data_IF_568697453795
#
_entry.id   IF_568697453795
#
_cell.length_a   1.000
_cell.length_b   1.000
_cell.length_c   1.000
_cell.angle_alpha   90.00
_cell.angle_beta   90.00
_cell.angle_gamma   90.00
#
_symmetry.space_group_name_H-M   'P 1'
#
loop_
_entity.id
_entity.type
_entity.pdbx_description
1 polymer ?
#
# COMPACT_ATOMS: atom_id res chain seq x y z
N UNK A 1 16.00 -43.78 52.86
CA UNK A 1 16.19 -43.79 51.03
C UNK A 1 14.92 -43.26 50.70
N UNK A 2 15.04 -42.46 50.13
CA UNK A 2 14.19 -41.25 49.45
C UNK A 2 13.62 -41.91 47.91
N UNK A 3 12.53 -42.59 47.57
CA UNK A 3 11.65 -42.67 46.53
C UNK A 3 10.93 -41.47 46.04
N UNK A 4 11.45 -40.68 45.18
CA UNK A 4 10.34 -39.48 44.21
C UNK A 4 9.69 -40.03 43.41
N UNK A 5 8.29 -39.62 43.46
CA UNK A 5 7.40 -39.89 42.67
C UNK A 5 7.30 -39.17 42.01
N UNK A 6 7.09 -38.84 40.61
CA UNK A 6 6.95 -37.72 39.66
C UNK A 6 5.53 -37.50 39.48
N UNK A 7 5.37 -36.16 40.02
CA UNK A 7 3.81 -35.51 39.73
C UNK A 7 3.97 -35.03 38.30
N UNK A 8 3.75 -36.05 37.32
CA UNK A 8 3.47 -35.29 35.34
C UNK A 8 2.52 -34.00 35.95
N UNK A 9 3.07 -32.96 35.92
CA UNK A 9 2.12 -31.58 35.87
C UNK A 9 1.56 -31.62 34.19
N UNK A 10 0.34 -32.31 34.18
CA UNK A 10 -0.14 -32.11 33.24
C UNK A 10 -0.53 -30.51 32.97
N UNK A 11 -0.19 -29.98 32.22
CA UNK A 11 -0.97 -28.37 31.37
C UNK A 11 -2.08 -28.82 31.25
N UNK A 12 -3.12 -28.39 32.63
CA UNK A 12 -4.56 -27.82 32.33
C UNK A 12 -4.61 -26.68 31.36
N UNK A 13 -5.43 -26.74 30.35
CA UNK A 13 -6.19 -25.63 29.84
C UNK A 13 -6.06 -24.06 30.72
N UNK A 14 -5.34 -23.53 30.34
CA UNK A 14 -5.09 -21.84 30.70
C UNK A 14 -4.46 -21.47 29.70
N UNK A 15 -5.31 -20.56 28.85
CA UNK A 15 -6.47 -19.19 28.76
C UNK A 15 -6.86 -19.26 27.61
N UNK A 16 -7.90 -19.06 27.96
CA UNK A 16 -9.04 -18.86 26.63
C UNK A 16 -9.38 -17.20 26.51
N UNK A 17 -8.21 -16.83 26.95
CA UNK A 17 -8.75 -15.23 27.31
C UNK A 17 -7.66 -14.49 26.98
N UNK A 18 -6.49 -14.99 26.39
CA UNK A 18 -4.95 -14.32 25.76
C UNK A 18 -5.35 -13.35 24.48
N UNK A 19 -5.65 -12.27 24.37
CA UNK A 19 -5.78 -11.05 22.68
C UNK A 19 -4.45 -11.85 22.13
N UNK A 20 -5.40 -11.76 20.65
CA UNK A 20 -3.99 -12.23 19.74
C UNK A 20 -3.83 -10.49 19.62
N UNK A 21 -2.00 -10.70 19.00
CA UNK A 21 -1.71 -9.46 18.24
C UNK A 21 -2.33 -8.54 17.44
N UNK A 22 -2.85 -8.83 16.61
CA UNK A 22 -3.76 -8.37 15.58
C UNK A 22 -4.87 -7.63 16.79
N UNK A 23 -5.44 -8.19 17.40
CA UNK A 23 -6.53 -7.07 18.18
C UNK A 23 -6.00 -5.97 19.30
N UNK A 24 -4.80 -6.89 19.86
CA UNK A 24 -3.87 -5.82 20.52
C UNK A 24 -3.43 -4.33 19.41
N UNK A 25 -2.81 -4.52 17.80
CA UNK A 25 -3.09 -3.34 17.65
C UNK A 25 -3.81 -2.87 17.42
N UNK A 26 -5.04 -3.40 17.31
CA UNK A 26 -6.16 -2.13 17.19
C UNK A 26 -6.65 -1.71 17.98
N UNK A 27 -6.47 -2.38 19.28
CA UNK A 27 -6.91 -1.39 20.73
C UNK A 27 -5.85 -0.12 20.65
N UNK A 28 -4.56 -0.33 20.25
CA UNK A 28 -3.74 0.60 20.65
C UNK A 28 -3.42 1.43 19.33
N UNK A 29 -4.29 1.11 18.30
CA UNK A 29 -4.46 2.72 17.70
C UNK A 29 -6.07 3.15 17.78
N UNK A 30 -6.57 2.59 18.12
CA UNK A 30 -7.88 2.79 18.86
C UNK A 30 -7.70 4.39 20.20
N UNK A 31 -6.80 3.51 20.85
CA UNK A 31 -6.44 4.30 21.87
C UNK A 31 -5.16 5.52 21.63
N UNK A 32 -4.70 5.46 20.33
CA UNK A 32 -3.22 6.02 19.87
C UNK A 32 -3.08 7.53 20.73
N UNK A 33 -3.82 8.29 20.81
CA UNK A 33 -3.83 9.85 20.87
C UNK A 33 -3.75 9.86 22.85
N UNK A 34 -3.80 8.71 23.47
CA UNK A 34 -3.54 8.46 24.62
C UNK A 34 -2.24 7.96 25.02
N UNK A 35 -1.47 7.09 24.51
CA UNK A 35 -0.44 6.48 24.05
C UNK A 35 0.93 7.41 23.73
N UNK A 36 2.05 7.38 24.26
CA UNK A 36 3.19 7.37 23.14
C UNK A 36 4.09 6.58 23.36
N UNK A 37 5.17 6.53 22.31
CA UNK A 37 5.92 5.44 21.80
C UNK A 37 7.30 5.73 22.43
N UNK A 38 8.48 5.48 23.04
CA UNK A 38 9.85 5.52 23.39
C UNK A 38 9.99 5.52 21.87
N UNK A 39 10.79 6.40 20.94
CA UNK A 39 10.98 6.01 19.48
C UNK A 39 12.72 4.88 19.66
N UNK A 40 13.74 5.45 20.99
CA UNK A 40 15.02 5.18 20.56
C UNK A 40 14.85 3.42 20.81
N UNK A 41 14.17 3.02 21.93
CA UNK A 41 13.66 1.69 22.36
C UNK A 41 13.12 0.95 21.11
N UNK A 42 12.41 1.25 20.52
CA UNK A 42 11.22 1.32 19.01
C UNK A 42 12.27 0.53 18.15
N UNK A 43 13.32 2.06 17.67
CA UNK A 43 14.62 1.51 16.96
C UNK A 43 15.30 0.43 17.74
N UNK A 44 15.58 0.30 18.51
CA UNK A 44 16.68 -0.69 19.57
C UNK A 44 16.25 -1.96 19.65
N UNK A 45 14.77 -2.24 19.20
CA UNK A 45 13.99 -4.04 18.84
C UNK A 45 13.43 -3.62 17.12
N UNK A 46 14.13 -3.03 16.67
CA UNK A 46 13.05 -3.05 15.09
C UNK A 46 14.56 -4.05 14.39
N UNK A 47 14.24 -4.58 13.61
CA UNK A 47 15.07 -5.16 12.45
C UNK A 47 14.46 -4.70 10.84
N UNK A 48 15.16 -4.08 10.36
CA UNK A 48 14.87 -3.72 8.82
C UNK A 48 14.48 -4.47 8.00
N UNK A 49 13.40 -4.56 7.29
CA UNK A 49 12.63 -5.49 6.80
C UNK A 49 13.15 -5.45 5.26
N UNK A 50 13.71 -3.99 4.68
CA UNK A 50 14.22 -3.73 2.90
C UNK A 50 15.53 -2.94 2.87
N UNK A 51 15.95 -2.68 1.98
CA UNK A 51 17.34 -2.63 1.68
C UNK A 51 17.26 -0.84 2.01
N UNK A 52 17.78 -0.61 2.81
CA UNK A 52 18.36 0.68 3.08
C UNK A 52 17.93 2.19 1.93
N UNK A 53 16.84 2.29 1.83
CA UNK A 53 17.34 4.09 0.98
C UNK A 53 18.01 5.09 1.47
N UNK A 54 18.73 5.91 0.98
CA UNK A 54 19.62 7.19 1.29
C UNK A 54 18.79 8.11 0.29
N UNK A 55 18.47 9.72 0.85
CA UNK A 55 17.91 10.63 0.51
C UNK A 55 19.19 11.21 -1.18
N UNK A 56 18.73 11.77 -1.98
CA UNK A 56 19.53 12.42 -3.23
C UNK A 56 18.62 10.90 -4.73
N UNK A 57 19.51 10.85 -5.88
CA UNK A 57 19.79 10.03 -6.17
C UNK A 57 21.10 9.76 -7.17
N UNK A 58 21.70 9.08 -8.12
CA UNK A 58 23.17 8.87 -8.86
C UNK A 58 23.26 9.79 -9.89
N UNK A 59 24.40 9.95 -10.44
CA UNK A 59 24.65 10.67 -11.88
C UNK A 59 25.28 9.44 -12.55
N UNK A 60 25.11 9.67 -13.71
CA UNK A 60 25.78 8.73 -14.60
C UNK A 60 26.79 8.01 -14.01
N UNK A 61 27.72 8.61 -13.74
CA UNK A 61 29.13 7.81 -12.71
C UNK A 61 29.00 7.73 -11.38
N UNK A 62 27.61 7.17 -10.80
CA UNK A 62 26.99 6.54 -9.87
C UNK A 62 27.63 7.14 -8.36
N UNK A 63 28.12 8.42 -8.54
CA UNK A 63 27.98 9.32 -7.18
C UNK A 63 26.70 9.96 -6.75
N UNK A 64 26.74 9.55 -5.46
CA UNK A 64 25.18 10.26 -4.84
C UNK A 64 24.84 12.02 -4.69
N UNK A 65 24.83 12.45 -5.88
CA UNK A 65 23.45 14.06 -5.54
C UNK A 65 22.44 13.88 -4.66
N UNK A 66 22.81 14.54 -3.30
CA UNK A 66 22.12 15.01 -2.15
C UNK A 66 20.70 16.11 -2.41
N UNK A 67 19.77 16.55 -1.92
CA UNK A 67 19.09 17.24 -2.29
C UNK A 67 19.46 18.03 -1.42
N UNK A 68 19.23 19.45 -2.30
CA UNK A 68 19.56 20.58 -1.82
C UNK A 68 18.84 21.23 -0.35
N UNK A 69 17.54 20.65 -0.09
CA UNK A 69 16.42 20.71 0.77
C UNK A 69 17.13 19.29 2.33
N UNK A 70 16.56 19.46 3.37
CA UNK A 70 16.16 18.60 3.57
C UNK A 70 15.18 18.79 5.24
N UNK A 71 15.14 17.73 5.97
CA UNK A 71 14.32 18.20 6.94
C UNK A 71 14.72 18.52 8.61
N UNK A 72 14.25 19.07 9.93
CA UNK A 72 14.34 18.64 11.06
C UNK A 72 13.38 18.73 11.58
N UNK A 73 13.13 17.82 12.54
CA UNK A 73 12.33 17.52 13.50
C UNK A 73 12.15 19.12 14.32
N UNK A 74 10.71 19.21 14.66
CA UNK A 74 10.25 20.12 15.13
C UNK A 74 10.64 19.84 17.04
N UNK A 75 10.13 18.78 17.35
CA UNK A 75 10.37 17.83 18.36
C UNK A 75 11.47 17.28 18.30
N UNK A 76 11.82 17.35 19.78
CA UNK A 76 13.26 16.95 20.05
C UNK A 76 12.78 16.03 20.91
N UNK A 77 11.74 15.24 21.52
CA UNK A 77 11.36 14.11 21.73
C UNK A 77 11.71 13.07 21.72
N UNK A 78 12.32 11.97 22.88
CA UNK A 78 12.37 10.52 22.80
C UNK A 78 10.76 9.97 22.67
N UNK A 79 10.08 10.60 22.97
CA UNK A 79 8.63 10.01 22.65
C UNK A 79 7.73 10.50 21.90
N UNK A 80 7.25 9.59 20.92
CA UNK A 80 6.45 10.52 19.81
C UNK A 80 4.79 9.65 20.12
N UNK A 81 4.05 10.07 19.49
CA UNK A 81 2.08 9.63 19.36
C UNK A 81 2.19 8.27 18.98
N UNK A 82 1.30 7.16 19.56
CA UNK A 82 1.22 5.68 18.97
C UNK A 82 1.09 6.27 17.74
N UNK A 83 1.71 5.61 16.44
CA UNK A 83 1.02 5.13 14.99
C UNK A 83 -0.22 4.62 14.75
N UNK A 84 -0.38 4.40 13.09
CA UNK A 84 -1.04 3.80 13.02
C UNK A 84 -0.64 2.61 12.37
N UNK A 85 -1.79 1.59 12.56
CA UNK A 85 -1.05 -0.14 11.84
C UNK A 85 -1.75 -0.26 10.56
N UNK A 86 -1.15 -0.78 9.65
CA UNK A 86 -1.65 -1.44 8.67
C UNK A 86 -1.15 -2.69 7.83
N UNK A 87 -1.95 -3.56 7.50
CA UNK A 87 -1.66 -4.85 7.11
C UNK A 87 -1.29 -4.92 5.48
N UNK A 88 -0.31 -5.24 4.74
CA UNK A 88 0.60 -5.51 4.15
C UNK A 88 -0.94 -6.07 2.95
N UNK A 89 -1.33 -5.94 1.74
CA UNK A 89 -2.16 -6.43 0.98
C UNK A 89 -2.03 -7.89 0.47
N UNK A 90 -0.37 -8.29 0.24
CA UNK A 90 -0.05 -9.71 -0.43
C UNK A 90 1.15 -9.89 0.30
N UNK A 91 1.56 -9.33 1.62
CA UNK A 91 2.61 -9.82 2.42
C UNK A 91 1.78 -9.80 3.51
N UNK A 92 2.16 -10.72 4.54
CA UNK A 92 2.00 -11.19 6.31
C UNK A 92 2.62 -10.31 7.01
N UNK A 93 2.56 -8.88 6.62
CA UNK A 93 3.53 -7.89 7.44
C UNK A 93 2.43 -6.90 7.87
N UNK A 94 2.58 -6.86 9.47
CA UNK A 94 1.69 -5.20 9.58
C UNK A 94 2.69 -4.15 9.94
N UNK A 95 2.74 -3.15 9.60
CA UNK A 95 3.07 -1.67 9.81
C UNK A 95 2.69 -0.89 10.54
N UNK A 96 3.70 -0.47 11.42
CA UNK A 96 3.26 1.28 11.90
C UNK A 96 3.77 2.29 11.39
N UNK A 97 2.65 3.16 11.16
CA UNK A 97 2.93 4.79 10.39
C UNK A 97 3.02 5.64 12.08
N UNK A 98 4.62 5.95 12.05
CA UNK A 98 4.85 6.85 12.98
C UNK A 98 4.83 8.39 11.86
N UNK A 99 4.08 9.06 12.44
CA UNK A 99 3.79 10.75 12.12
C UNK A 99 4.40 11.48 12.63
N UNK A 100 5.31 12.49 12.40
CA UNK A 100 6.13 13.50 13.12
C UNK A 100 6.32 14.90 12.52
N UNK A 101 6.08 15.65 12.77
CA UNK A 101 6.09 17.27 12.48
C UNK A 101 7.77 17.67 12.38
N UNK A 102 8.13 17.98 11.14
CA UNK A 102 9.49 18.47 10.57
C UNK A 102 9.25 20.06 9.77
N UNK A 103 10.21 20.73 10.09
CA UNK A 103 10.01 22.19 9.13
C UNK A 103 11.04 21.78 8.52
N UNK A 104 11.04 22.32 6.42
CA UNK A 104 11.94 22.25 5.36
C UNK A 104 13.58 23.30 6.25
N UNK A 105 14.47 22.99 5.90
CA UNK A 105 15.67 23.63 5.75
C UNK A 105 16.57 23.60 4.89
N UNK A 106 17.27 23.86 4.36
CA UNK A 106 18.66 23.92 3.34
C UNK A 106 19.41 23.15 4.29
N UNK A 107 20.00 22.35 2.74
CA UNK A 107 21.16 21.18 2.98
C UNK A 107 22.24 22.25 3.95
N UNK A 108 23.07 23.11 2.64
CA UNK A 108 24.17 23.98 3.12
C UNK A 108 24.22 24.10 4.07
N UNK A 109 23.21 25.24 4.34
CA UNK A 109 23.90 26.40 5.74
C UNK A 109 22.30 25.85 7.06
N UNK A 110 21.61 25.20 6.94
CA UNK A 110 20.78 24.51 7.75
C UNK A 110 19.60 25.95 8.02
N UNK A 111 19.35 26.97 6.87
CA UNK A 111 18.17 27.74 7.28
C UNK A 111 17.46 27.22 6.68
N UNK A 112 15.93 27.75 7.45
CA UNK A 112 14.97 27.61 7.63
C UNK A 112 14.13 28.00 6.31
N UNK A 113 12.97 26.97 5.53
CA UNK A 113 12.46 27.51 4.68
C UNK A 113 11.05 27.25 5.50
N UNK A 114 10.67 28.62 5.85
CA UNK A 114 9.25 29.26 6.45
C UNK A 114 8.13 28.94 5.11
N UNK A 115 8.02 29.56 3.87
CA UNK A 115 7.30 29.30 2.93
C UNK A 115 7.47 28.94 1.46
N UNK A 116 6.61 28.01 1.24
CA UNK A 116 6.93 27.64 -0.26
C UNK A 116 5.61 27.96 -0.98
N UNK A 117 5.26 28.25 -2.17
CA UNK A 117 3.86 29.32 -3.06
C UNK A 117 3.14 29.30 -2.48
N UNK A 118 2.96 29.99 -1.51
CA UNK A 118 2.12 30.77 -0.56
C UNK A 118 1.60 29.96 0.45
N UNK A 119 1.97 28.70 0.99
CA UNK A 119 1.90 27.44 1.89
C UNK A 119 2.81 28.20 3.05
N UNK A 120 2.22 28.16 4.21
CA UNK A 120 3.76 27.57 5.27
C UNK A 120 4.07 26.23 5.15
N UNK A 121 5.08 26.56 5.49
CA UNK A 121 5.79 24.64 5.54
C UNK A 121 7.03 24.62 6.97
N UNK A 122 6.48 24.93 7.92
CA UNK A 122 6.63 24.89 8.99
C UNK A 122 6.91 24.06 9.80
N UNK A 123 5.70 22.99 9.36
CA UNK A 123 5.41 22.56 10.67
C UNK A 123 4.46 20.85 9.26
N UNK A 124 5.55 20.52 8.52
CA UNK A 124 4.89 19.39 7.26
C UNK A 124 5.04 18.22 8.20
N UNK A 125 4.56 17.13 7.26
CA UNK A 125 4.60 15.66 7.81
C UNK A 125 5.74 14.95 7.56
N UNK A 126 6.69 14.29 8.35
CA UNK A 126 7.58 13.27 8.09
C UNK A 126 6.94 11.61 8.27
N UNK A 127 6.91 10.93 7.38
CA UNK A 127 6.70 9.62 7.55
C UNK A 127 7.89 8.39 8.37
N UNK A 128 7.54 7.62 8.87
CA UNK A 128 8.09 7.00 9.09
C UNK A 128 7.97 5.24 9.56
N UNK A 129 8.29 4.36 8.64
CA UNK A 129 7.05 3.23 8.64
C UNK A 129 8.37 1.96 9.50
N UNK A 130 7.48 1.10 10.72
CA UNK A 130 8.14 0.14 11.05
C UNK A 130 7.56 -1.28 10.93
N UNK A 131 8.30 -2.12 10.56
CA UNK A 131 7.39 -3.49 10.08
C UNK A 131 7.21 -3.94 11.63
N UNK A 132 6.26 -4.07 12.16
CA UNK A 132 5.87 -4.55 13.44
C UNK A 132 5.78 -6.58 13.58
N UNK A 133 4.79 -6.44 12.11
CA UNK A 133 5.08 -8.09 12.11
C UNK A 133 5.45 -8.09 10.72
N UNK A 134 6.62 -9.24 10.49
CA UNK A 134 7.33 -9.55 9.43
C UNK A 134 6.97 -10.34 8.67
N UNK A 135 6.26 -11.19 7.49
CA UNK A 135 6.54 -12.48 7.19
C UNK A 135 5.59 -13.38 8.22
N UNK A 136 4.53 -13.20 9.01
CA UNK A 136 4.06 -14.12 9.80
C UNK A 136 4.66 -13.72 10.86
N UNK A 137 5.55 -13.12 11.08
CA UNK A 137 6.45 -13.21 12.81
C UNK A 137 6.94 -12.05 13.09
N UNK A 138 6.96 -11.89 14.67
CA UNK A 138 6.86 -10.60 15.50
C UNK A 138 8.58 -10.10 15.15
N UNK A 139 8.52 -9.09 14.45
CA UNK A 139 9.73 -8.08 14.36
C UNK A 139 10.29 -6.90 15.22
N UNK A 140 9.25 -6.35 16.01
CA UNK A 140 9.30 -5.86 17.26
C UNK A 140 8.63 -6.29 18.70
N UNK A 141 9.53 -6.63 18.98
CA UNK A 141 9.54 -8.18 20.20
C UNK A 141 8.46 -7.41 21.32
N UNK A 142 8.95 -5.68 21.46
CA UNK A 142 7.92 -5.42 22.81
C UNK A 142 7.88 -3.25 22.25
N UNK A 143 7.41 -2.67 22.90
CA UNK A 143 6.73 -1.65 23.15
C UNK A 143 6.73 -1.30 24.25
N UNK A 144 7.70 0.01 24.39
CA UNK A 144 8.30 0.82 25.37
C UNK A 144 7.04 2.04 25.36
N UNK A 145 6.08 2.50 26.37
CA UNK A 145 5.28 3.56 25.74
C UNK A 145 4.99 4.07 27.56
N UNK A 146 4.34 5.31 27.05
CA UNK A 146 3.55 6.07 28.38
C UNK A 146 2.12 6.31 28.02
N UNK A 147 1.34 6.14 29.00
CA UNK A 147 -0.34 6.12 28.93
C UNK A 147 -0.83 6.97 29.99
N UNK A 148 -1.54 8.06 29.12
CA UNK A 148 -1.95 9.41 29.85
C UNK A 148 -3.70 9.02 29.97
N UNK A 149 -4.13 8.15 29.54
CA UNK A 149 -5.80 7.96 30.14
C UNK A 149 -5.93 6.28 31.16
N UNK A 150 -6.22 6.45 32.64
CA UNK A 150 -6.27 5.77 33.25
C UNK A 150 -7.56 4.63 32.26
N UNK A 151 -8.27 4.98 31.81
CA UNK A 151 -9.09 3.96 31.16
C UNK A 151 -8.58 3.55 30.14
N UNK A 152 -7.74 4.14 29.31
CA UNK A 152 -6.92 3.21 28.16
C UNK A 152 -5.95 2.32 29.09
N UNK A 153 -5.50 2.37 30.02
CA UNK A 153 -4.57 1.56 30.99
C UNK A 153 -5.38 0.26 31.90
N UNK A 154 -6.46 0.41 32.27
CA UNK A 154 -7.44 -0.07 32.65
C UNK A 154 -7.45 -1.36 31.94
N UNK A 155 -8.00 -1.09 30.40
CA UNK A 155 -8.76 -2.13 29.04
C UNK A 155 -7.05 -2.40 28.63
N UNK A 156 -6.20 -2.31 28.70
CA UNK A 156 -4.85 -2.48 28.27
C UNK A 156 -4.04 -3.69 29.83
N UNK A 157 -4.67 -3.57 30.89
CA UNK A 157 -4.08 -4.45 32.46
C UNK A 157 -5.55 -5.51 32.05
N UNK A 158 -6.76 -5.33 31.60
CA UNK A 158 -7.85 -6.34 32.11
C UNK A 158 -7.34 -7.25 30.59
N UNK A 159 -7.40 -7.00 29.71
CA UNK A 159 -6.75 -7.99 28.29
C UNK A 159 -4.77 -8.51 28.79
N UNK A 160 -4.49 -8.15 29.96
CA UNK A 160 -3.44 -8.89 30.46
C UNK A 160 -1.83 -8.45 29.79
N UNK A 161 -2.12 -7.50 28.80
CA UNK A 161 -1.22 -6.51 28.25
C UNK A 161 0.19 -5.67 28.72
N UNK A 162 -0.79 -5.74 30.30
CA UNK A 162 0.27 -4.60 31.01
C UNK A 162 0.46 -5.21 32.05
N UNK A 163 1.44 -5.86 32.63
CA UNK A 163 1.39 -6.36 34.40
C UNK A 163 1.47 -5.68 35.30
N UNK A 164 1.48 -4.32 35.40
CA UNK A 164 1.93 -3.24 36.25
C UNK A 164 0.45 -3.37 37.48
N UNK A 165 0.48 -3.47 38.16
CA UNK A 165 -1.06 -3.23 39.08
C UNK A 165 -1.67 -1.97 39.22
N UNK A 166 -0.65 -0.42 39.31
CA UNK A 166 -0.88 0.48 39.68
C UNK A 166 -0.96 1.26 38.40
N UNK A 167 -2.13 2.34 37.94
CA UNK A 167 -1.70 3.42 36.86
C UNK A 167 -0.87 5.04 37.65
N UNK A 168 0.29 4.72 36.95
CA UNK A 168 0.85 6.19 36.96
C UNK A 168 1.06 7.04 35.65
N UNK A 169 1.02 7.78 35.45
CA UNK A 169 1.00 9.22 34.07
C UNK A 169 2.51 8.89 33.47
N UNK A 170 3.83 9.11 34.98
CA UNK A 170 4.70 9.76 34.91
C UNK A 170 5.21 7.95 34.47
N UNK A 171 5.23 6.60 34.72
CA UNK A 171 5.62 5.63 34.29
C UNK A 171 5.89 4.92 33.06
N UNK A 172 6.74 4.53 32.23
CA UNK A 172 6.97 4.10 31.37
C UNK A 172 6.54 2.26 31.72
N UNK A 173 5.95 1.89 30.57
CA UNK A 173 5.17 0.26 30.63
C UNK A 173 6.15 -0.27 29.42
N UNK A 174 5.81 -1.74 29.61
CA UNK A 174 6.50 -2.25 28.73
C UNK A 174 5.25 -3.21 28.12
N UNK A 175 5.07 -3.00 26.53
CA UNK A 175 3.73 -3.92 25.84
C UNK A 175 4.60 -4.98 25.31
N UNK A 176 4.99 -6.30 25.47
CA UNK A 176 5.39 -7.46 24.61
C UNK A 176 4.23 -7.85 23.58
N UNK A 177 5.10 -8.01 22.52
CA UNK A 177 4.48 -8.21 21.55
C UNK A 177 4.68 -9.85 21.17
N UNK A 178 5.89 -10.53 21.80
CA UNK A 178 6.34 -11.93 21.24
C UNK A 178 5.70 -13.05 21.89
N UNK A 179 5.07 -12.59 22.61
CA UNK A 179 3.96 -13.43 23.49
C UNK A 179 2.55 -13.89 23.28
N UNK A 180 2.19 -13.02 22.36
CA UNK A 180 1.02 -13.13 21.88
C UNK A 180 0.96 -13.90 20.49
N UNK A 181 -0.28 -14.82 20.75
CA UNK A 181 -0.83 -15.20 19.15
C UNK A 181 -0.79 -14.13 17.81
N UNK A 182 -0.66 -14.18 17.01
CA UNK A 182 -0.56 -13.38 15.73
C UNK A 182 -2.27 -13.07 15.28
N UNK A 183 -2.70 -14.15 15.69
CA UNK A 183 -4.28 -14.12 15.43
C UNK A 183 -5.19 -14.26 16.26
N UNK A 184 -6.61 -13.57 16.20
CA UNK A 184 -7.58 -14.18 17.06
C UNK A 184 -7.65 -16.01 16.46
N UNK A 185 -8.50 -16.58 17.30
CA UNK A 185 -8.49 -18.10 17.60
C UNK A 185 -9.84 -18.16 16.81
N UNK A 186 -10.53 -17.66 16.52
CA UNK A 186 -12.30 -18.05 15.95
C UNK A 186 -12.14 -16.89 14.76
N UNK A 187 -11.36 -16.25 14.53
CA UNK A 187 -11.52 -15.79 13.02
C UNK A 187 -12.16 -16.55 12.01
N UNK A 188 -13.52 -15.64 11.59
CA UNK A 188 -14.17 -16.22 10.33
C UNK A 188 -14.05 -14.93 9.68
N UNK A 189 -13.62 -16.13 7.70
CA UNK A 189 -13.03 -15.02 6.51
C UNK A 189 -14.34 -15.21 5.74
N UNK A 190 -14.33 -13.66 5.19
CA UNK A 190 -15.64 -13.67 4.51
C UNK A 190 -14.98 -14.00 2.75
N UNK A 191 -16.17 -14.54 2.36
CA UNK A 191 -15.95 -14.99 0.72
C UNK A 191 -15.13 -14.17 -0.07
N UNK A 192 -14.30 -14.78 -0.72
CA UNK A 192 -13.53 -13.81 -2.21
C UNK A 192 -14.09 -13.95 -3.02
N UNK A 193 -15.02 -15.08 -3.48
CA UNK A 193 -15.71 -14.86 -4.44
C UNK A 193 -15.96 -13.48 -5.85
N UNK A 194 -16.05 -12.94 -6.20
CA UNK A 194 -16.37 -11.69 -6.90
C UNK A 194 -15.58 -10.70 -6.68
N UNK A 195 -14.71 -10.92 -5.44
CA UNK A 195 -13.87 -9.48 -5.01
C UNK A 195 -13.30 -9.37 -6.06
N UNK A 196 -12.37 -10.00 -6.92
CA UNK A 196 -11.09 -9.73 -7.61
C UNK A 196 -11.80 -8.78 -8.83
N UNK A 197 -13.07 -9.10 -9.32
CA UNK A 197 -13.69 -7.75 -10.82
C UNK A 197 -13.94 -6.79 -9.62
N UNK A 198 -14.61 -6.58 -8.58
CA UNK A 198 -14.96 -5.78 -7.82
C UNK A 198 -13.35 -4.60 -7.80
N UNK A 199 -12.28 -5.35 -7.35
CA UNK A 199 -11.29 -4.45 -7.45
C UNK A 199 -10.94 -4.28 -8.57
N UNK A 200 -10.85 -5.31 -9.58
CA UNK A 200 -9.93 -4.64 -10.80
C UNK A 200 -10.94 -3.48 -11.83
N UNK A 201 -11.91 -3.76 -11.47
CA UNK A 201 -12.99 -2.29 -12.12
C UNK A 201 -12.99 -1.50 -11.00
N UNK A 202 -12.78 -1.27 -10.18
CA UNK A 202 -11.76 0.27 -9.47
C UNK A 202 -10.94 0.30 -9.71
N UNK A 203 -10.18 -0.43 -9.64
CA UNK A 203 -8.53 0.03 -9.70
C UNK A 203 -8.32 0.83 -11.44
N UNK A 204 -9.11 -0.33 -12.63
CA UNK A 204 -8.93 0.54 -13.65
C UNK A 204 -9.88 1.77 -14.19
N UNK A 205 -10.58 2.01 -13.02
CA UNK A 205 -11.71 2.99 -13.35
C UNK A 205 -9.95 4.48 -12.07
N UNK A 206 -10.00 4.40 -10.99
CA UNK A 206 -9.06 5.34 -10.73
C UNK A 206 -8.09 5.49 -10.92
N UNK A 207 -7.27 4.40 -11.67
CA UNK A 207 -6.08 4.50 -12.65
C UNK A 207 -6.72 5.42 -14.31
N UNK A 208 -7.80 5.40 -14.56
CA UNK A 208 -7.86 6.31 -16.17
C UNK A 208 -8.31 7.59 -14.79
N UNK A 209 -8.77 7.86 -14.13
CA UNK A 209 -8.99 8.98 -13.57
C UNK A 209 -7.34 9.55 -13.07
N UNK A 210 -6.94 9.34 -12.78
CA UNK A 210 -5.55 9.27 -12.06
C UNK A 210 -4.30 9.57 -13.28
N UNK A 211 -4.69 9.34 -14.21
CA UNK A 211 -3.92 8.99 -15.80
C UNK A 211 -4.58 11.16 -16.17
N UNK A 212 -5.60 11.15 -16.22
CA UNK A 212 -6.22 12.48 -16.21
C UNK A 212 -5.95 13.40 -15.17
N UNK A 213 -5.86 13.42 -13.92
CA UNK A 213 -5.70 14.11 -12.84
C UNK A 213 -3.76 14.95 -12.41
N UNK A 214 -3.82 13.86 -13.66
CA UNK A 214 -1.76 13.84 -12.98
C UNK A 214 -1.26 14.95 -13.20
N UNK A 215 -1.52 16.32 -13.71
CA UNK A 215 -1.19 17.86 -13.55
C UNK A 215 -1.86 18.69 -13.76
N UNK A 216 -3.00 17.58 -12.92
CA UNK A 216 -4.14 18.61 -12.42
C UNK A 216 -3.98 18.77 -11.27
N UNK A 217 -4.66 20.16 -10.65
CA UNK A 217 -5.46 20.04 -9.20
C UNK A 217 -6.37 20.83 -9.29
N UNK A 218 -6.99 20.89 -7.94
CA UNK A 218 -8.32 21.41 -7.31
C UNK A 218 -8.10 22.55 -6.46
N UNK A 219 -6.52 22.64 -5.87
CA UNK A 219 -6.30 23.61 -4.99
C UNK A 219 -5.36 24.73 -5.35
N UNK A 220 -4.19 24.27 -6.31
CA UNK A 220 -3.29 24.96 -6.38
C UNK A 220 -3.56 25.29 -8.35
N UNK A 221 -2.72 26.31 -8.30
CA UNK A 221 -2.60 26.93 -9.52
C UNK A 221 -1.40 26.00 -10.50
N UNK A 222 -1.10 25.85 -11.89
CA UNK A 222 0.01 25.39 -12.32
C UNK A 222 1.59 25.63 -11.92
N UNK A 223 1.64 27.13 -11.72
CA UNK A 223 2.58 28.10 -10.87
C UNK A 223 3.32 27.51 -9.37
N UNK A 224 2.05 27.61 -8.92
CA UNK A 224 2.51 27.27 -7.67
C UNK A 224 2.78 25.34 -7.38
N UNK A 225 2.25 24.82 -8.31
CA UNK A 225 2.51 22.95 -8.47
C UNK A 225 4.02 22.94 -8.79
N UNK A 226 4.57 23.96 -9.57
CA UNK A 226 5.58 23.69 -9.97
C UNK A 226 6.52 24.37 -9.13
N UNK A 227 6.38 25.33 -8.70
CA UNK A 227 6.83 25.41 -7.08
C UNK A 227 7.31 24.71 -5.72
N UNK A 228 6.29 24.10 -6.03
CA UNK A 228 6.34 23.39 -4.91
C UNK A 228 7.54 21.86 -5.17
N UNK A 229 7.17 21.71 -6.48
CA UNK A 229 8.06 20.20 -7.15
C UNK A 229 9.33 20.90 -6.80
N UNK A 230 9.61 22.03 -7.12
CA UNK A 230 10.97 22.70 -6.71
C UNK A 230 11.45 22.64 -5.43
N UNK A 231 10.92 22.31 -4.37
CA UNK A 231 10.49 22.43 -3.02
C UNK A 231 11.05 20.72 -2.40
N UNK A 232 10.45 19.53 -3.36
CA UNK A 232 10.42 18.59 -3.13
C UNK A 232 8.82 18.27 -2.41
N UNK A 233 8.13 19.20 -2.55
CA UNK A 233 6.69 19.04 -2.18
C UNK A 233 5.50 18.51 -3.11
N UNK A 234 4.91 17.99 -2.80
CA UNK A 234 4.06 17.11 -4.05
C UNK A 234 2.70 17.88 -3.61
N UNK A 235 1.56 17.61 -4.80
CA UNK A 235 0.24 18.41 -4.49
C UNK A 235 -0.89 18.30 -3.33
N UNK A 236 -0.31 17.13 -2.28
CA UNK A 236 -1.00 16.85 -1.24
C UNK A 236 -0.51 17.19 -0.19
N UNK A 237 0.66 18.11 -0.91
CA UNK A 237 1.32 18.85 1.05
C UNK A 237 2.90 17.93 1.79
N UNK A 238 2.40 16.76 0.89
CA UNK A 238 3.49 15.90 1.31
C UNK A 238 4.93 15.90 1.11
N UNK A 239 6.08 15.65 1.69
CA UNK A 239 7.36 15.76 1.06
C UNK A 239 7.65 14.38 0.38
N UNK A 240 8.39 14.90 -0.21
CA UNK A 240 9.13 13.33 -1.65
C UNK A 240 10.65 13.81 -1.95
N UNK A 241 11.02 13.80 -1.15
CA UNK A 241 12.71 13.46 -1.70
C UNK A 241 12.98 12.76 -2.29
N UNK A 242 13.71 13.18 -3.40
CA UNK A 242 14.11 11.61 -4.23
C UNK A 242 15.11 10.87 -3.26
N UNK A 243 15.16 9.53 -3.60
CA UNK A 243 15.76 8.45 -2.54
C UNK A 243 16.45 7.32 -3.42
N UNK A 244 17.29 6.73 -3.13
CA UNK A 244 18.39 5.93 -3.94
C UNK A 244 18.56 5.03 -2.64
N UNK A 245 18.87 3.80 -3.33
CA UNK A 245 19.81 2.01 -2.43
C UNK A 245 20.65 2.91 -2.28
N UNK A 246 21.51 2.55 -1.04
CA UNK A 246 22.55 2.70 -0.02
C UNK A 246 23.56 2.27 -0.85
N UNK A 247 23.53 0.55 -1.32
CA UNK A 247 24.21 0.24 -2.10
C UNK A 247 24.27 0.41 -3.52
N UNK A 248 24.92 0.17 -4.81
CA UNK A 248 24.94 0.35 -6.00
C UNK A 248 25.01 -0.74 -6.82
N UNK A 249 25.33 -2.13 -5.97
CA UNK A 249 25.83 -2.99 -6.19
C UNK A 249 25.48 -4.32 -4.98
N UNK A 250 24.23 -4.89 -5.22
CA UNK A 250 23.62 -5.87 -4.30
C UNK A 250 24.69 -7.01 -4.19
N UNK A 251 25.07 -7.16 -5.34
CA UNK A 251 25.83 -8.64 -4.52
C UNK A 251 27.61 -8.64 -4.09
N UNK A 252 28.32 -7.14 -4.48
CA UNK A 252 28.90 -6.92 -3.37
C UNK A 252 28.29 -6.80 -2.13
N UNK A 253 27.44 -6.07 -1.94
CA UNK A 253 26.98 -5.50 -0.22
C UNK A 253 26.29 -7.49 0.16
N UNK A 254 25.66 -8.39 -0.35
CA UNK A 254 25.99 -9.18 0.00
C UNK A 254 27.30 -10.13 0.46
N UNK A 255 27.77 -10.08 -0.39
CA UNK A 255 29.24 -10.72 -0.33
C UNK A 255 30.21 -10.04 0.71
N UNK A 256 29.67 -8.87 1.03
CA UNK A 256 30.12 -8.07 2.60
C UNK A 256 29.18 -7.90 3.32
N UNK A 257 28.12 -8.50 3.66
CA UNK A 257 27.41 -9.11 4.57
C UNK A 257 26.52 -7.84 5.16
N UNK A 258 26.80 -6.94 4.51
CA UNK A 258 26.09 -5.58 4.48
C UNK A 258 24.45 -5.71 4.15
N UNK A 259 23.65 -6.69 3.64
CA UNK A 259 22.40 -7.35 3.03
C UNK A 259 22.67 -8.72 3.39
N UNK A 260 21.29 -9.22 3.78
CA UNK A 260 20.84 -10.44 4.11
C UNK A 260 19.87 -10.45 2.99
N UNK A 261 19.10 -11.89 2.45
CA UNK A 261 18.34 -12.45 1.65
C UNK A 261 17.50 -13.10 3.10
N UNK A 262 16.04 -13.41 2.65
CA UNK A 262 14.84 -14.00 2.72
C UNK A 262 14.25 -14.32 1.57
N UNK A 263 13.22 -15.77 1.91
CA UNK A 263 12.35 -15.54 1.05
C UNK A 263 10.89 -15.05 2.07
N UNK A 264 9.94 -14.24 0.77
CA UNK A 264 8.88 -14.00 1.24
C UNK A 264 7.96 -14.65 0.38
N UNK A 265 6.67 -14.64 1.23
CA UNK A 265 5.63 -15.33 0.50
C UNK A 265 4.68 -14.56 0.31
N UNK A 266 4.13 -14.53 -1.69
CA UNK A 266 3.28 -13.23 -1.89
C UNK A 266 1.64 -14.21 -1.77
N UNK A 267 0.55 -13.23 -1.58
CA UNK A 267 -0.68 -14.00 -1.55
C UNK A 267 -1.18 -13.03 -2.66
N UNK A 268 -1.68 -13.42 -3.46
CA UNK A 268 -2.27 -12.46 -4.59
C UNK A 268 -3.47 -13.33 -4.83
N UNK A 269 -4.30 -12.33 -5.45
CA UNK A 269 -6.39 -12.90 -5.68
C UNK A 269 -6.37 -12.44 -6.71
N UNK A 270 -6.70 -13.39 -7.85
CA UNK A 270 -7.35 -13.68 -8.88
C UNK A 270 -7.90 -14.12 -9.32
N UNK A 271 -8.98 -13.99 -10.48
CA UNK A 271 -9.89 -14.92 -11.33
C UNK A 271 -9.69 -15.98 -12.15
N UNK A 272 -10.55 -16.24 -13.04
CA UNK A 272 -10.38 -17.60 -13.62
C UNK A 272 -9.30 -17.07 -15.38
N UNK A 273 -9.75 -16.08 -15.49
CA UNK A 273 -8.89 -15.12 -16.52
C UNK A 273 -8.16 -14.43 -16.46
N UNK A 274 -7.64 -13.80 -15.01
CA UNK A 274 -6.64 -13.36 -14.51
C UNK A 274 -6.26 -13.12 -13.01
N UNK A 275 -5.04 -13.86 -13.16
CA UNK A 275 -4.49 -14.44 -11.76
C UNK A 275 -4.03 -13.16 -10.77
N UNK A 276 -3.80 -12.12 -10.77
CA UNK A 276 -4.00 -10.99 -10.28
C UNK A 276 -3.65 -9.47 -10.64
N UNK A 277 -4.03 -8.73 -9.83
CA UNK A 277 -4.37 -7.15 -10.18
C UNK A 277 -2.73 -6.78 -10.70
N UNK A 278 -2.18 -7.37 -10.88
CA UNK A 278 -0.87 -7.02 -11.33
C UNK A 278 -0.39 -7.30 -12.74
N UNK A 279 -1.38 -8.05 -12.88
CA UNK A 279 -1.83 -8.21 -14.83
C UNK A 279 -2.27 -6.95 -15.39
N UNK A 280 -2.90 -6.53 -14.65
CA UNK A 280 -3.35 -4.93 -15.26
C UNK A 280 -3.00 -4.09 -16.10
N UNK A 281 -2.62 -3.67 -17.06
CA UNK A 281 -2.53 -2.22 -17.93
C UNK A 281 -2.59 -1.23 -16.95
N UNK A 282 -1.20 -0.41 -16.89
CA UNK A 282 -1.55 1.34 -16.40
C UNK A 282 -2.20 1.81 -17.27
N UNK A 283 -2.78 3.29 -17.06
CA UNK A 283 -4.05 3.40 -17.95
C UNK A 283 -3.02 4.44 -19.27
N UNK A 284 -2.45 4.83 -19.62
CA UNK A 284 -1.79 4.94 -20.43
C UNK A 284 -1.22 3.78 -21.29
N UNK A 285 -0.72 2.97 -20.49
CA UNK A 285 -0.24 1.85 -21.34
C UNK A 285 -1.62 1.19 -22.34
N UNK A 286 -2.40 0.80 -21.88
CA UNK A 286 -3.56 0.61 -22.46
C UNK A 286 -4.09 1.25 -23.45
N UNK A 287 -3.66 2.49 -23.14
CA UNK A 287 -4.56 3.32 -23.79
C UNK A 287 -4.04 3.45 -25.59
N UNK A 288 -2.24 3.82 -25.39
CA UNK A 288 -1.63 3.13 -26.41
C UNK A 288 -1.35 2.13 -27.13
N UNK A 289 -1.87 0.93 -26.52
CA UNK A 289 -2.16 -0.51 -26.60
C UNK A 289 -3.62 -0.02 -27.70
N UNK A 290 -4.63 0.10 -27.52
CA UNK A 290 -6.07 -0.26 -27.66
C UNK A 290 -6.67 1.32 -28.55
N UNK A 291 -5.85 2.23 -28.50
CA UNK A 291 -6.75 3.60 -29.05
C UNK A 291 -5.55 4.05 -29.69
N UNK A 292 -6.04 5.44 -30.61
CA UNK A 292 -5.10 6.57 -31.44
C UNK A 292 -5.86 7.40 -31.16
N UNK A 293 -4.55 8.92 -30.54
CA UNK A 293 -5.59 9.84 -30.29
C UNK A 293 -5.04 10.56 -31.54
N UNK A 294 -6.36 11.06 -32.60
CA UNK A 294 -5.88 12.16 -33.82
C UNK A 294 -6.22 13.76 -33.59
N UNK A 295 -5.38 14.50 -34.37
CA UNK A 295 -5.80 16.03 -34.61
C UNK A 295 -7.30 15.74 -35.11
N UNK A 296 -8.55 16.57 -35.16
CA UNK A 296 -9.87 16.44 -35.75
C UNK A 296 -9.58 16.81 -36.69
N UNK A 297 -8.77 18.38 -36.64
CA UNK A 297 -8.68 19.36 -38.25
C UNK A 297 -7.31 18.35 -39.17
N UNK A 298 -6.53 17.82 -38.31
CA UNK A 298 -5.29 17.20 -39.53
C UNK A 298 -5.52 15.91 -40.15
N UNK A 299 -6.23 15.32 -39.00
CA UNK A 299 -6.39 14.03 -39.22
C UNK A 299 -4.66 13.10 -38.56
N UNK A 300 -3.78 13.84 -38.14
CA UNK A 300 -2.68 13.07 -37.54
C UNK A 300 -2.46 12.81 -36.21
N UNK A 301 -2.11 11.44 -36.26
CA UNK A 301 -2.22 10.72 -35.16
C UNK A 301 -1.23 10.96 -34.40
N UNK A 302 -0.95 10.37 -33.09
CA UNK A 302 -0.59 11.44 -31.88
C UNK A 302 0.61 9.79 -31.77
N UNK A 303 1.74 10.06 -31.84
CA UNK A 303 2.49 8.87 -31.13
C UNK A 303 3.00 8.65 -30.05
N UNK A 304 2.22 9.22 -28.55
CA UNK A 304 2.22 9.08 -27.66
C UNK A 304 0.83 9.71 -27.09
N UNK A 305 -0.25 8.98 -26.98
CA UNK A 305 -1.26 9.20 -26.68
C UNK A 305 -1.34 9.13 -24.85
N UNK A 306 -1.78 10.30 -24.24
CA UNK A 306 -2.00 10.36 -22.93
C UNK A 306 -3.33 10.45 -22.70
N UNK A 307 -3.86 10.54 -21.01
CA UNK A 307 -5.12 10.96 -20.64
C UNK A 307 -4.59 12.56 -20.57
N UNK A 308 -3.99 13.31 -20.20
CA UNK A 308 -3.35 15.04 -20.13
C UNK A 308 -4.42 16.04 -21.19
N UNK A 309 -4.50 14.61 -22.92
CA UNK A 309 -4.84 15.28 -24.15
C UNK A 309 -6.30 14.92 -24.18
N UNK A 310 -7.02 14.74 -23.11
CA UNK A 310 -8.24 14.32 -23.28
C UNK A 310 -9.38 15.55 -23.20
N UNK A 311 -8.59 16.55 -22.62
CA UNK A 311 -9.25 17.74 -22.58
C UNK A 311 -9.36 18.82 -23.54
N UNK A 312 -8.41 18.65 -24.82
CA UNK A 312 -8.19 19.42 -25.86
C UNK A 312 -9.57 19.21 -26.85
N UNK A 313 -10.20 20.26 -27.28
CA UNK A 313 -11.45 20.13 -28.08
C UNK A 313 -10.52 19.80 -29.74
N UNK A 314 -10.18 20.01 -30.31
CA UNK A 314 -8.92 19.40 -31.40
C UNK A 314 -8.63 18.12 -31.38
N UNK A 315 -9.02 17.29 -30.12
CA UNK A 315 -8.21 15.84 -30.16
C UNK A 315 -9.63 14.88 -30.08
N UNK A 316 -9.76 13.47 -31.06
CA UNK A 316 -10.66 12.73 -30.76
C UNK A 316 -10.02 11.48 -30.67
N UNK A 317 -10.64 10.14 -30.28
CA UNK A 317 -10.17 8.94 -29.91
C UNK A 317 -10.97 8.02 -30.93
N UNK A 318 -10.25 6.97 -31.71
CA UNK A 318 -11.06 5.85 -31.88
C UNK A 318 -10.09 4.49 -31.90
N UNK A 319 -10.24 3.56 -31.93
CA UNK A 319 -9.50 2.22 -31.50
C UNK A 319 -8.44 2.03 -32.86
N UNK A 320 -7.80 1.52 -32.46
CA UNK A 320 -6.80 1.21 -32.57
C UNK A 320 -6.59 -0.16 -33.49
N UNK A 321 -6.26 0.58 -35.32
CA UNK A 321 -5.91 -0.69 -35.97
C UNK A 321 -5.04 -1.86 -35.51
N UNK A 322 -5.54 -2.91 -35.02
CA UNK A 322 -4.50 -3.83 -34.41
C UNK A 322 -3.72 -4.69 -35.29
N UNK A 323 -2.53 -4.75 -35.68
CA UNK A 323 -1.45 -5.48 -36.10
C UNK A 323 -1.99 -7.08 -36.04
N UNK A 324 -2.19 -7.97 -36.73
CA UNK A 324 -1.79 -9.37 -36.45
C UNK A 324 -1.04 -10.27 -35.70
N UNK A 325 -0.17 -9.20 -35.29
CA UNK A 325 0.89 -9.45 -34.08
C UNK A 325 0.71 -9.46 -33.25
N UNK A 326 -0.50 -8.77 -32.46
CA UNK A 326 -0.98 -7.97 -31.23
C UNK A 326 -2.08 -9.34 -30.92
N UNK A 327 -1.54 -10.45 -29.98
CA UNK A 327 -2.77 -11.07 -29.30
C UNK A 327 -3.76 -10.58 -28.22
N UNK A 328 -5.03 -10.30 -28.66
CA UNK A 328 -6.08 -9.82 -27.57
C UNK A 328 -5.74 -10.80 -26.11
N UNK A 329 -5.63 -10.43 -24.81
CA UNK A 329 -5.48 -11.44 -23.90
C UNK A 329 -6.73 -11.21 -22.66
N UNK A 330 -7.25 -12.08 -21.90
CA UNK A 330 -8.10 -11.66 -20.99
C UNK A 330 -8.04 -10.35 -20.57
N UNK A 331 -7.05 -9.82 -20.16
CA UNK A 331 -7.07 -8.54 -19.50
C UNK A 331 -7.21 -7.64 -20.18
N UNK A 332 -7.14 -7.59 -21.57
CA UNK A 332 -7.49 -6.19 -23.03
C UNK A 332 -8.84 -6.67 -22.85
N UNK A 333 -9.51 -7.77 -22.75
CA UNK A 333 -11.39 -8.07 -22.94
C UNK A 333 -12.01 -7.42 -21.66
N UNK A 334 -11.02 -7.71 -20.12
CA UNK A 334 -11.68 -7.44 -19.22
C UNK A 334 -11.59 -5.94 -19.44
N UNK A 335 -10.65 -4.66 -19.68
CA UNK A 335 -10.15 -3.19 -19.39
C UNK A 335 -10.79 -2.76 -20.79
N UNK A 336 -10.99 -3.03 -21.84
CA UNK A 336 -12.12 -2.34 -23.01
C UNK A 336 -13.20 -2.20 -23.02
N UNK A 337 -14.37 -2.95 -21.95
CA UNK A 337 -14.88 -2.31 -21.82
C UNK A 337 -15.38 -1.09 -21.05
N UNK A 338 -14.38 -0.90 -20.58
CA UNK A 338 -14.47 0.45 -18.83
C UNK A 338 -14.00 1.30 -20.26
N UNK A 339 -12.72 1.05 -20.61
CA UNK A 339 -12.19 2.07 -21.26
C UNK A 339 -12.97 2.37 -23.18
N UNK A 340 -13.63 2.27 -23.39
CA UNK A 340 -14.78 2.36 -24.13
C UNK A 340 -15.94 3.08 -23.73
N UNK A 341 -16.22 2.56 -22.82
CA UNK A 341 -17.72 3.07 -21.89
C UNK A 341 -17.38 4.58 -21.45
N UNK A 342 -15.98 4.64 -20.90
CA UNK A 342 -15.25 5.78 -20.34
C UNK A 342 -14.90 6.92 -21.34
N UNK A 343 -14.26 6.54 -22.53
CA UNK A 343 -14.13 8.03 -23.88
C UNK A 343 -14.99 8.01 -24.74
N UNK A 344 -16.11 6.95 -24.65
CA UNK A 344 -17.63 7.07 -24.99
C UNK A 344 -17.51 6.99 -26.46
N UNK A 345 -16.70 5.69 -26.70
CA UNK A 345 -16.64 4.72 -28.11
C UNK A 345 -18.04 3.69 -28.13
N UNK A 346 -18.60 3.60 -26.71
CA UNK A 346 -19.42 2.33 -26.57
C UNK A 346 -19.80 3.43 -25.08
N UNK A 347 -21.26 2.77 -24.96
CA UNK A 347 -22.19 3.56 -24.20
C UNK A 347 -22.36 2.58 -23.62
N UNK A 348 -22.26 1.18 -22.72
CA UNK A 348 -22.32 0.40 -22.25
C UNK A 348 -22.76 0.43 -20.23
N UNK A 349 -22.80 1.77 -20.19
CA UNK A 349 -22.90 2.15 -18.55
C UNK A 349 -22.25 1.92 -17.69
N UNK A 350 -20.99 0.83 -17.70
CA UNK A 350 -19.98 0.36 -16.82
C UNK A 350 -19.53 1.42 -15.77
N UNK A 351 -19.07 2.44 -16.43
CA UNK A 351 -18.42 3.33 -16.00
C UNK A 351 -19.42 3.70 -14.70
N UNK A 352 -20.64 4.29 -15.05
CA UNK A 352 -21.50 4.72 -13.89
C UNK A 352 -22.04 3.74 -13.31
N UNK A 353 -22.18 2.21 -13.38
CA UNK A 353 -22.29 1.66 -12.54
C UNK A 353 -20.82 1.13 -11.60
N UNK A 354 -19.46 1.51 -12.00
CA UNK A 354 -18.77 1.27 -11.45
C UNK A 354 -18.64 2.44 -10.36
N UNK A 355 -18.90 3.68 -10.19
CA UNK A 355 -19.42 4.65 -9.64
C UNK A 355 -20.83 5.08 -8.93
N UNK A 356 -21.57 4.21 -9.45
CA UNK A 356 -22.48 4.02 -8.19
C UNK A 356 -22.38 2.86 -7.20
N UNK A 357 -21.51 1.96 -7.39
CA UNK A 357 -21.27 0.73 -6.19
C UNK A 357 -20.35 1.62 -5.10
N UNK A 358 -19.55 2.70 -5.49
CA UNK A 358 -18.89 3.86 -4.73
C UNK A 358 -19.71 5.14 -4.46
N UNK A 359 -20.87 5.14 -4.15
CA UNK A 359 -21.78 6.65 -4.35
C UNK A 359 -21.33 7.78 -5.04
N UNK A 360 -20.66 8.04 -6.01
CA UNK A 360 -20.08 9.01 -7.00
C UNK A 360 -21.11 8.88 -8.37
N UNK A 361 -22.09 9.00 -8.35
CA UNK A 361 -22.86 8.71 -8.96
C UNK A 361 -22.65 9.98 -10.30
N UNK A 362 -22.86 10.76 -9.46
CA UNK A 362 -22.93 12.39 -9.54
C UNK A 362 -21.77 12.98 -11.08
N UNK A 363 -20.44 12.20 -10.81
CA UNK A 363 -19.50 12.20 -11.63
C UNK A 363 -20.04 11.32 -12.93
N UNK A 364 -20.97 10.47 -12.93
CA UNK A 364 -21.29 9.74 -13.95
C UNK A 364 -22.23 10.61 -14.72
N UNK A 365 -22.65 11.68 -14.47
CA UNK A 365 -23.47 13.13 -15.03
C UNK A 365 -22.69 14.06 -15.63
N UNK A 366 -21.91 14.30 -15.21
CA UNK A 366 -21.33 15.17 -15.10
C UNK A 366 -19.88 15.09 -16.21
N UNK A 367 -19.58 13.81 -16.64
CA UNK A 367 -18.41 13.25 -17.58
C UNK A 367 -19.71 13.22 -18.74
N UNK A 368 -20.62 12.52 -18.45
CA UNK A 368 -21.73 12.44 -19.81
C UNK A 368 -21.85 14.15 -21.03
N UNK A 369 -21.94 15.17 -20.00
CA UNK A 369 -22.29 16.19 -20.07
C UNK A 369 -21.20 16.95 -21.01
N UNK A 370 -20.15 16.32 -20.46
CA UNK A 370 -18.90 16.49 -21.29
C UNK A 370 -18.72 15.74 -22.02
N UNK A 371 -19.09 14.88 -22.63
CA UNK A 371 -19.18 14.27 -23.72
C UNK A 371 -20.07 15.03 -24.82
N UNK A 372 -21.13 14.84 -24.69
CA UNK A 372 -22.16 15.82 -25.56
C UNK A 372 -21.15 17.42 -25.79
N UNK A 373 -20.15 17.95 -25.42
CA UNK A 373 -19.74 18.91 -25.75
C UNK A 373 -20.75 20.29 -24.84
N UNK A 374 -21.43 19.85 -24.08
CA UNK A 374 -22.31 20.53 -22.97
C UNK A 374 -21.47 21.91 -22.30
N UNK A 375 -21.30 23.07 -22.44
CA UNK A 375 -20.36 23.97 -21.82
C UNK A 375 -20.29 23.47 -20.39
N UNK A 376 -19.02 22.84 -19.64
CA UNK A 376 -19.05 22.56 -18.65
C UNK A 376 -17.85 23.74 -17.90
N UNK A 377 -17.79 23.82 -17.17
CA UNK A 377 -16.57 24.20 -16.31
C UNK A 377 -15.71 23.19 -16.11
N UNK A 378 -14.46 23.42 -16.45
CA UNK A 378 -13.12 22.41 -16.35
C UNK A 378 -13.16 22.33 -14.73
N UNK A 379 -13.31 23.33 -14.36
CA UNK A 379 -12.48 22.95 -12.54
C UNK A 379 -13.92 22.18 -11.78
N UNK A 380 -15.08 22.01 -12.31
CA UNK A 380 -16.17 21.54 -11.51
C UNK A 380 -15.95 19.72 -11.69
N UNK A 381 -15.45 19.85 -13.03
CA UNK A 381 -15.21 18.22 -13.87
C UNK A 381 -13.87 17.93 -13.07
N UNK A 382 -12.99 18.60 -12.88
CA UNK A 382 -11.78 18.15 -11.73
C UNK A 382 -12.26 17.99 -10.32
N UNK A 383 -12.93 18.68 -9.87
CA UNK A 383 -13.46 18.70 -8.13
C UNK A 383 -13.81 17.01 -8.34
N UNK A 384 -14.78 16.68 -9.30
CA UNK A 384 -15.78 15.73 -9.40
C UNK A 384 -14.71 14.23 -8.95
N UNK A 385 -14.13 14.46 -10.09
CA UNK A 385 -13.24 13.35 -10.73
C UNK A 385 -12.20 13.14 -9.24
N UNK A 386 -11.39 14.11 -9.25
CA UNK A 386 -11.26 13.96 -7.40
C UNK A 386 -11.75 13.75 -6.76
N UNK A 387 -12.95 13.91 -6.05
CA UNK A 387 -14.37 13.14 -5.13
C UNK A 387 -14.38 11.67 -5.68
N UNK A 388 -14.13 11.29 -7.20
CA UNK A 388 -14.47 10.15 -7.27
C UNK A 388 -13.59 9.22 -6.98
N UNK A 389 -12.32 9.85 -7.48
CA UNK A 389 -11.12 8.90 -7.01
C UNK A 389 -10.74 8.52 -5.62
N UNK A 390 -11.15 9.56 -4.77
CA UNK A 390 -10.60 9.26 -3.20
C UNK A 390 -11.88 7.71 -2.75
N UNK A 391 -13.04 8.03 -3.46
CA UNK A 391 -13.94 6.96 -3.03
C UNK A 391 -13.78 5.78 -3.42
N UNK A 392 -13.15 5.90 -4.67
CA UNK A 392 -12.61 4.54 -5.37
C UNK A 392 -11.49 3.84 -4.62
N UNK A 393 -10.26 4.66 -3.93
CA UNK A 393 -9.44 4.37 -3.23
C UNK A 393 -9.78 3.64 -2.05
N UNK A 394 -10.87 4.88 -2.02
CA UNK A 394 -11.32 4.26 -0.17
C UNK A 394 -12.20 2.70 -0.14
N UNK A 395 -12.72 2.87 -1.23
CA UNK A 395 -13.86 1.06 -1.54
C UNK A 395 -12.73 0.15 -1.47
N UNK A 396 -11.47 0.23 -2.42
CA UNK A 396 -10.36 -0.77 -2.38
C UNK A 396 -9.65 -0.53 -1.04
N UNK A 397 -9.75 0.28 -0.96
CA UNK A 397 -9.01 0.10 0.69
C UNK A 397 -9.45 -0.47 1.57
N UNK A 398 -10.91 -0.81 1.42
CA UNK A 398 -11.64 -1.16 2.38
C UNK A 398 -12.09 -2.89 2.30
N UNK A 399 -12.33 -3.25 0.98
CA UNK A 399 -12.16 -5.13 0.78
C UNK A 399 -10.67 -5.43 0.91
N UNK A 400 -9.64 -4.70 0.85
CA UNK A 400 -8.43 -4.53 1.45
C UNK A 400 -8.20 -5.32 2.48
N UNK A 401 -8.70 -4.16 3.54
CA UNK A 401 -8.58 -4.46 5.47
C UNK A 401 -9.41 -4.90 5.47
N UNK A 402 -10.94 -5.44 5.20
CA UNK A 402 -11.63 -6.29 6.12
C UNK A 402 -12.04 -7.74 5.34
N UNK A 403 -11.37 -7.56 4.37
CA UNK A 403 -11.45 -9.39 3.65
C UNK A 403 -9.96 -9.77 2.84
N UNK A 404 -9.37 -9.41 2.31
CA UNK A 404 -8.11 -9.65 1.95
C UNK A 404 -6.72 -9.75 2.56
N UNK A 405 -6.55 -8.61 3.17
CA UNK A 405 -5.16 -8.35 4.11
C UNK A 405 -5.49 -9.23 5.46
N UNK A 406 -6.43 -9.42 6.05
CA UNK A 406 -6.67 -10.30 7.27
C UNK A 406 -6.51 -12.10 7.01
N UNK A 407 -6.82 -12.19 5.56
CA UNK A 407 -7.06 -13.89 5.20
C UNK A 407 -5.33 -13.55 4.62
N UNK A 408 -4.68 -12.82 3.97
CA UNK A 408 -3.11 -13.29 3.85
C UNK A 408 -2.12 -13.27 4.93
N UNK A 409 -2.53 -12.67 6.12
CA UNK A 409 -1.65 -12.81 7.40
C UNK A 409 -1.71 -14.07 7.44
N UNK A 410 -3.39 -14.77 7.40
CA UNK A 410 -3.40 -15.75 7.90
C UNK A 410 -2.83 -17.25 7.29
N UNK A 411 -2.53 -16.88 5.78
CA UNK A 411 -2.43 -18.15 5.08
C UNK A 411 -1.17 -17.56 5.61
N UNK A 412 -0.21 -16.86 5.46
CA UNK A 412 1.14 -17.01 5.17
C UNK A 412 1.60 -17.80 6.88
N UNK A 413 0.80 -17.04 7.70
CA UNK A 413 1.14 -17.48 9.28
C UNK A 413 1.18 -18.61 9.30
N UNK A 414 -0.08 -19.00 8.97
CA UNK A 414 -0.29 -20.69 9.29
C UNK A 414 0.00 -21.77 8.82
N UNK A 415 0.80 -20.90 7.06
CA UNK A 415 0.95 -22.11 6.26
C UNK A 415 -0.25 -22.74 5.30
N UNK A 416 -1.58 -22.74 5.42
CA UNK A 416 -2.54 -23.42 5.37
C UNK A 416 -3.39 -22.18 5.14
N UNK A 417 -4.79 -22.82 3.81
CA UNK A 417 -6.09 -21.94 3.86
C UNK A 417 -6.94 -22.01 5.24
N UNK A 418 -7.79 -20.87 5.27
CA UNK A 418 -9.11 -21.26 5.96
C UNK A 418 -9.87 -22.77 5.75
N UNK A 419 -9.82 -23.70 6.80
CA UNK A 419 -10.95 -24.76 6.78
C UNK A 419 -11.84 -24.60 6.05
N UNK A 420 -13.01 -23.39 6.30
CA UNK A 420 -13.72 -22.82 5.65
C UNK A 420 -14.12 -22.92 3.99
N UNK A 421 -12.59 -22.80 3.68
CA UNK A 421 -12.56 -22.65 2.03
C UNK A 421 -12.36 -23.81 1.30
N UNK A 422 -11.97 -25.03 1.81
CA UNK A 422 -12.01 -26.09 1.51
C UNK A 422 -11.48 -26.12 0.22
N UNK A 423 -10.51 -25.78 -0.10
CA UNK A 423 -9.84 -26.26 -1.25
C UNK A 423 -8.48 -26.66 -1.67
N UNK A 424 -8.20 -27.67 -2.92
CA UNK A 424 -7.38 -28.30 -3.30
C UNK A 424 -5.83 -27.45 -3.72
N UNK A 425 -5.11 -28.08 -3.21
CA UNK A 425 -3.52 -27.12 -3.77
C UNK A 425 -3.88 -27.66 -4.95
N UNK A 426 -3.11 -26.23 -6.37
CA UNK A 426 -2.77 -27.28 -7.72
C UNK A 426 -1.59 -26.15 -7.96
N UNK A 427 -0.74 -27.01 -8.97
CA UNK A 427 0.25 -26.39 -9.30
C UNK A 427 -0.14 -25.39 -10.79
N UNK A 428 0.90 -24.63 -10.94
CA UNK A 428 1.01 -23.73 -12.45
C UNK A 428 0.45 -24.23 -13.49
N UNK A 429 1.08 -25.64 -13.96
CA UNK A 429 0.90 -26.89 -14.76
C UNK A 429 -0.84 -27.20 -14.58
N UNK A 430 -1.13 -27.72 -13.64
CA UNK A 430 -2.73 -28.43 -13.33
C UNK A 430 -3.44 -27.25 -13.48
N UNK A 431 -3.15 -25.94 -13.22
CA UNK A 431 -3.93 -24.92 -13.35
C UNK A 431 -3.87 -24.33 -14.76
N UNK A 432 -2.83 -24.37 -15.20
CA UNK A 432 -2.44 -23.39 -16.80
C UNK A 432 -3.83 -25.24 -17.91
N UNK A 433 -3.39 -26.11 -17.41
CA UNK A 433 -4.85 -27.41 -18.11
C UNK A 433 -5.89 -27.01 -17.97
N UNK A 434 -6.43 -26.72 -16.91
CA UNK A 434 -7.34 -25.73 -16.98
C UNK A 434 -8.02 -24.75 -17.33
N UNK A 435 -6.89 -23.66 -17.51
CA UNK A 435 -7.26 -22.52 -17.81
C UNK A 435 -6.11 -21.75 -19.12
N UNK A 436 -5.76 -22.26 -19.97
CA UNK A 436 -4.31 -22.33 -20.87
C UNK A 436 -4.11 -20.60 -21.12
N UNK A 437 -4.88 -19.82 -20.70
CA UNK A 437 -4.67 -18.35 -21.14
C UNK A 437 -3.62 -17.70 -19.98
N UNK A 438 -3.74 -18.36 -18.90
CA UNK A 438 -3.35 -17.81 -17.53
C UNK A 438 -1.82 -17.14 -17.70
N UNK A 439 -1.58 -16.00 -17.53
CA UNK A 439 -0.30 -15.57 -17.75
C UNK A 439 0.40 -15.58 -15.98
N UNK A 440 1.75 -16.51 -16.02
CA UNK A 440 2.61 -16.69 -14.88
C UNK A 440 3.83 -15.80 -15.16
N UNK A 441 4.51 -15.53 -13.96
CA UNK A 441 5.68 -15.05 -14.46
C UNK A 441 6.37 -16.13 -13.40
N UNK A 442 7.89 -15.95 -13.47
CA UNK A 442 8.84 -16.92 -13.14
C UNK A 442 8.43 -17.28 -11.23
N UNK A 443 8.40 -16.48 -10.67
CA UNK A 443 7.91 -17.08 -9.05
C UNK A 443 6.86 -17.57 -9.20
N UNK A 444 5.84 -17.19 -9.91
CA UNK A 444 4.29 -17.75 -9.67
C UNK A 444 4.26 -19.28 -10.35
N UNK A 445 5.39 -19.68 -11.69
CA UNK A 445 5.23 -21.37 -12.37
C UNK A 445 5.57 -21.83 -10.89
N UNK A 446 6.45 -21.16 -9.85
CA UNK A 446 6.43 -22.22 -8.84
C UNK A 446 5.90 -22.04 -7.41
N UNK A 447 4.90 -21.31 -8.31
CA UNK A 447 3.69 -21.16 -6.54
C UNK A 447 2.63 -22.54 -6.62
N UNK A 448 2.26 -22.17 -5.65
CA UNK A 448 0.91 -23.03 -5.11
C UNK A 448 -0.60 -22.48 -5.34
N UNK A 449 -1.59 -22.80 -5.90
CA UNK A 449 -2.83 -22.41 -6.13
C UNK A 449 -4.22 -22.76 -5.43
N UNK A 450 -5.51 -22.48 -5.47
CA UNK A 450 -6.11 -22.65 -4.95
C UNK A 450 -7.40 -22.27 -5.74
N UNK A 451 -8.48 -22.60 -6.06
CA UNK A 451 -9.79 -22.46 -6.79
C UNK A 451 -10.73 -22.84 -6.11
N UNK A 452 -11.58 -21.41 -5.87
CA UNK A 452 -11.98 -21.25 -4.98
C UNK A 452 -13.50 -20.11 -5.33
N UNK A 453 -14.65 -20.72 -5.89
CA UNK A 453 -15.51 -20.46 -6.18
C UNK A 453 -15.38 -19.69 -8.00
N UNK A 454 -15.15 -18.89 -8.14
CA UNK A 454 -14.77 -17.53 -9.11
C UNK A 454 -13.21 -17.49 -8.93
N UNK A 455 -13.18 -17.84 -8.02
CA UNK A 455 -11.47 -16.68 -7.48
C UNK A 455 -10.21 -17.60 -7.62
N UNK A 456 -8.92 -17.34 -7.30
CA UNK A 456 -7.66 -18.23 -7.70
C UNK A 456 -6.75 -17.54 -6.05
N UNK A 457 -6.64 -17.70 -5.50
CA UNK A 457 -5.93 -17.67 -4.64
C UNK A 457 -3.90 -18.49 -5.03
N UNK A 458 -3.38 -17.46 -5.09
CA UNK A 458 -2.18 -17.46 -5.67
C UNK A 458 -1.01 -17.34 -4.47
N UNK A 459 -0.54 -18.43 -4.10
CA UNK A 459 0.78 -18.68 -3.15
C UNK A 459 2.13 -18.93 -3.28
N UNK A 460 2.90 -17.80 -3.46
CA UNK A 460 4.19 -18.12 -4.28
C UNK A 460 5.44 -17.35 -3.61
N UNK A 461 6.49 -17.34 -3.73
CA UNK A 461 7.73 -17.32 -2.89
C UNK A 461 8.77 -16.67 -3.84
N UNK A 462 9.38 -15.60 -2.99
CA UNK A 462 9.83 -14.11 -4.05
C UNK A 462 10.84 -14.18 -2.64
N UNK A 463 12.35 -13.93 -3.24
CA UNK A 463 13.58 -13.42 -2.53
C UNK A 463 13.29 -12.21 -2.51
N UNK A 464 13.60 -11.71 -1.31
CA UNK A 464 13.81 -10.31 -1.05
C UNK A 464 15.51 -9.62 -0.05
N UNK A 465 15.88 -9.02 -0.26
CA UNK A 465 17.13 -8.60 0.27
C UNK A 465 16.61 -6.79 1.49
N UNK A 466 17.28 -7.19 2.81
CA UNK A 466 17.37 -6.34 3.62
C UNK A 466 18.87 -5.44 4.26
N UNK A 467 18.81 -4.61 4.58
CA UNK A 467 19.88 -4.21 5.53
C UNK A 467 20.04 -4.76 6.82
N UNK A 468 20.90 -5.57 7.24
CA UNK A 468 21.55 -5.25 8.73
C UNK A 468 21.44 -4.30 9.37
N UNK A 469 21.17 -4.43 10.99
CA UNK A 469 20.94 -3.67 11.74
C UNK A 469 22.66 -3.02 12.12
N UNK A 470 24.01 -3.73 12.09
CA UNK A 470 25.32 -3.03 12.32
C UNK A 470 25.77 -2.22 10.99
N UNK A 471 24.80 -1.75 10.44
CA UNK A 471 25.45 -0.70 9.47
C UNK A 471 25.05 0.91 9.63
N UNK A 472 24.80 0.85 10.95
CA UNK A 472 24.76 2.60 11.30
C UNK A 472 25.98 3.03 12.08
N UNK A 473 26.77 3.66 11.09
CA UNK A 473 26.68 5.11 11.49
C UNK A 473 26.21 6.34 11.99
N UNK A 474 26.15 6.26 12.84
CA UNK A 474 24.84 7.45 13.85
C UNK A 474 25.35 8.46 12.78
N UNK A 475 24.69 9.28 12.26
CA UNK A 475 24.67 10.35 11.72
C UNK A 475 24.23 11.34 13.27
N UNK A 476 24.82 12.51 14.13
CA UNK A 476 25.01 13.24 14.94
C UNK A 476 23.67 14.04 14.60
#
# INVERSE_FOLDING_TARGET
MAKKSAKNHIMSSQDNNTISLLELLTILEAHRNHIIVNLKNLQANYQRTGVKRIPGFRDENSNLIKPWLTTKYIDNGEYVGMGTFGLNHNTANINMLITRKVRLIKTEDQTPIFEVAGLLVNDLNSFNNYTIVSEGKVNVKSLQVKISSKKTFDLLREKCVIENEDYDFRCEYTIRLDHLPLLPIDQHYSSIEGLFDQLAEAKVLASIISAILKKESDVFLPEQLAELRKHYIFKNVNLNFPTTNEYTNIKQALAKQNLESRISYKIDIGCKDILNLGKLHSANKFLDRMYELYHTATGEIISKPNFDMFFHDNIACRHKQLSSRIKITPVDEFMKPIFDDFIGLDNNGIFAAILSKVGAENVAKIWQQQRDRKNINKDDLIVALFTAKAKLEEFISEIYRDKISPLVLYVVSTGVLPDEMNAKAMTAEELTQKYPHLQFSKDEQEGTFFIIGDSIISVYATREYYSKKDSVAIEK
#
